data_IF_159395832468
#
_entry.id   IF_159395832468
#
_cell.length_a   1.000
_cell.length_b   1.000
_cell.length_c   1.000
_cell.angle_alpha   90.00
_cell.angle_beta   90.00
_cell.angle_gamma   90.00
#
_symmetry.space_group_name_H-M   'P 1'
#
loop_
_entity.id
_entity.type
_entity.pdbx_description
1 polymer ?
#
# COMPACT_ATOMS: atom_id res chain seq x y z
N UNK A 1 19.11 5.24 4.22
CA UNK A 1 18.51 6.70 3.76
C UNK A 1 16.99 6.43 4.21
N UNK A 2 17.05 7.63 5.12
CA UNK A 2 15.25 7.20 5.29
C UNK A 2 14.19 7.34 4.11
N UNK A 3 13.48 6.77 4.31
CA UNK A 3 12.10 6.99 3.35
C UNK A 3 11.56 7.87 3.50
N UNK A 4 11.27 9.09 2.86
CA UNK A 4 10.23 10.21 3.23
C UNK A 4 8.82 9.66 3.08
N UNK A 5 7.71 10.31 3.69
CA UNK A 5 6.42 9.87 3.36
C UNK A 5 6.52 10.56 1.97
N UNK A 6 7.09 11.40 1.29
CA UNK A 6 7.02 11.93 -0.15
C UNK A 6 7.31 10.75 -1.40
N UNK A 7 8.46 10.18 -0.79
CA UNK A 7 9.25 9.35 -2.07
C UNK A 7 8.13 8.07 -1.80
N UNK A 8 7.56 7.45 -0.47
CA UNK A 8 6.91 6.57 -0.28
C UNK A 8 5.66 6.59 -1.05
N UNK A 9 4.85 7.83 -1.13
CA UNK A 9 3.82 7.76 -1.91
C UNK A 9 3.81 8.09 -3.48
N UNK A 10 4.75 8.73 -4.23
CA UNK A 10 4.77 9.11 -5.14
C UNK A 10 5.09 7.71 -5.47
N UNK A 11 6.40 6.84 -4.86
CA UNK A 11 6.28 5.31 -5.25
C UNK A 11 5.21 4.48 -5.52
N UNK A 12 4.16 4.63 -4.59
CA UNK A 12 2.56 4.25 -5.02
C UNK A 12 1.86 4.54 -6.04
N UNK A 13 2.18 5.85 -6.20
CA UNK A 13 1.27 6.23 -7.46
C UNK A 13 1.72 5.93 -8.51
N UNK A 14 3.15 6.04 -8.85
CA UNK A 14 3.94 5.33 -9.97
C UNK A 14 3.50 3.84 -10.52
N UNK A 15 3.46 3.51 -9.39
CA UNK A 15 2.78 1.85 -9.15
C UNK A 15 1.13 1.66 -9.75
N UNK A 16 0.54 2.90 -9.44
CA UNK A 16 -1.08 2.24 -8.96
C UNK A 16 -0.89 3.08 -10.91
N UNK A 17 -0.03 3.93 -11.32
CA UNK A 17 -0.62 4.54 -12.80
C UNK A 17 -0.19 3.47 -13.60
N UNK A 18 1.01 2.81 -13.67
CA UNK A 18 1.41 1.55 -14.51
C UNK A 18 0.76 0.89 -14.57
N UNK A 19 -0.31 0.14 -13.47
CA UNK A 19 -1.28 -0.72 -13.25
C UNK A 19 -2.51 -0.13 -14.20
N UNK A 20 -2.83 1.48 -14.12
CA UNK A 20 -3.55 1.47 -15.07
C UNK A 20 -3.41 1.22 -16.66
N UNK A 21 -2.02 1.12 -16.86
CA UNK A 21 -2.08 0.83 -18.53
C UNK A 21 -1.36 -0.18 -18.90
N UNK A 22 -2.00 -1.72 -17.87
CA UNK A 22 -2.19 -3.27 -17.86
C UNK A 22 -2.25 -3.88 -17.13
N UNK A 23 -2.37 -3.48 -15.25
CA UNK A 23 -2.76 -4.53 -14.80
C UNK A 23 -4.49 -4.82 -15.23
N UNK A 24 -4.19 -6.15 -14.20
CA UNK A 24 -5.80 -6.55 -13.69
C UNK A 24 -6.61 -5.86 -13.21
N UNK A 25 -7.77 -5.76 -13.29
CA UNK A 25 -8.80 -5.21 -12.30
C UNK A 25 -8.15 -5.17 -10.66
N UNK A 26 -8.01 -7.20 -10.14
CA UNK A 26 -7.56 -6.93 -8.97
C UNK A 26 -6.40 -6.14 -8.82
N UNK A 27 -5.69 -6.00 -9.35
CA UNK A 27 -4.28 -5.56 -9.06
C UNK A 27 -4.35 -4.24 -8.79
N UNK A 28 -4.97 -3.60 -9.87
CA UNK A 28 -5.67 -2.20 -9.85
C UNK A 28 -6.42 -1.85 -8.50
N UNK A 29 -6.89 -2.36 -7.97
CA UNK A 29 -7.91 -2.47 -7.06
C UNK A 29 -6.89 -2.29 -6.07
N UNK A 30 -6.04 -3.29 -5.78
CA UNK A 30 -4.94 -3.34 -4.66
C UNK A 30 -4.00 -2.37 -4.87
N UNK A 31 -3.54 -1.87 -5.97
CA UNK A 31 -3.22 -0.34 -5.69
C UNK A 31 -3.56 0.97 -5.05
N UNK A 32 -4.88 1.14 -5.51
CA UNK A 32 -5.64 1.60 -5.03
C UNK A 32 -6.20 2.09 -4.12
N UNK A 33 -6.17 0.74 -3.42
CA UNK A 33 -6.21 0.42 -1.84
C UNK A 33 -4.75 0.47 -0.93
N UNK A 34 -4.25 0.52 -1.49
CA UNK A 34 -2.58 0.60 -0.79
C UNK A 34 -1.79 2.30 -1.01
N UNK A 35 -2.61 3.09 -1.91
CA UNK A 35 -2.94 4.35 -2.21
C UNK A 35 -3.81 5.46 -1.50
N UNK A 36 -4.40 4.79 -1.37
CA UNK A 36 -5.97 5.54 -0.64
C UNK A 36 -5.19 5.50 1.23
N UNK A 37 -4.80 4.44 1.57
CA UNK A 37 -4.31 4.13 3.11
C UNK A 37 -2.82 5.45 3.19
N UNK A 38 -2.12 5.05 2.41
CA UNK A 38 -1.03 5.93 2.28
C UNK A 38 -1.66 7.50 2.18
N UNK A 39 -2.44 7.88 1.48
CA UNK A 39 -2.94 9.79 1.39
C UNK A 39 -3.69 9.98 2.80
N UNK A 40 -4.63 8.58 3.39
CA UNK A 40 -5.14 8.79 4.72
C UNK A 40 -4.13 8.98 5.86
N UNK A 41 -3.18 8.05 5.91
CA UNK A 41 -2.26 7.98 7.12
C UNK A 41 -1.23 9.28 6.94
N UNK A 42 -0.93 9.50 5.88
CA UNK A 42 0.54 10.25 5.87
C UNK A 42 2.08 10.25 6.99
N UNK A 43 1.86 9.27 6.88
CA UNK A 43 3.21 8.10 7.38
C UNK A 43 3.83 7.12 7.46
N UNK A 44 4.44 6.81 6.68
CA UNK A 44 5.58 5.75 6.19
C UNK A 44 6.69 4.78 7.17
N UNK A 45 6.37 5.09 8.73
CA UNK A 45 6.87 4.72 9.66
C UNK A 45 5.89 2.93 10.05
N UNK A 46 4.60 3.57 10.29
CA UNK A 46 3.79 2.41 10.54
C UNK A 46 4.02 1.59 9.47
N UNK A 47 4.40 1.30 8.15
CA UNK A 47 4.51 0.13 7.19
C UNK A 47 5.92 -0.24 7.07
N UNK A 48 6.86 0.17 7.63
CA UNK A 48 8.26 -0.74 7.78
C UNK A 48 8.30 -1.93 8.78
N UNK A 49 7.20 -2.28 9.26
CA UNK A 49 7.26 -3.69 9.74
C UNK A 49 6.08 -4.45 9.20
N UNK A 50 6.34 -5.74 8.57
CA UNK A 50 5.25 -6.47 7.53
C UNK A 50 3.92 -6.62 8.75
N UNK A 51 3.75 -7.37 10.05
CA UNK A 51 2.71 -7.76 10.48
C UNK A 51 2.44 -6.32 11.06
N UNK A 52 2.61 -5.55 11.46
CA UNK A 52 2.30 -4.11 12.14
C UNK A 52 1.43 -3.46 11.08
N UNK A 53 2.04 -3.14 9.52
CA UNK A 53 1.27 -3.81 7.83
C UNK A 53 0.10 -4.49 7.86
N UNK A 54 0.13 -5.75 8.03
CA UNK A 54 -0.79 -6.18 7.58
C UNK A 54 -2.27 -6.05 9.03
N UNK A 55 -2.02 -5.82 10.10
CA UNK A 55 -3.11 -5.44 11.63
C UNK A 55 -3.20 -4.21 11.14
N UNK A 56 -2.74 -3.05 10.80
CA UNK A 56 -3.02 -2.11 9.97
C UNK A 56 -4.33 -1.97 9.35
N UNK A 57 -3.51 -2.78 7.96
CA UNK A 57 -4.52 -2.88 6.90
C UNK A 57 -5.80 -3.50 6.77
N UNK A 58 -5.47 -4.32 8.17
CA UNK A 58 -6.65 -4.96 8.12
C UNK A 58 -8.03 -4.25 9.28
N UNK A 59 -7.20 -3.11 10.24
CA UNK A 59 -8.27 -2.37 10.82
C UNK A 59 -8.79 -1.54 9.40
N UNK A 60 -8.04 -1.02 8.43
CA UNK A 60 -8.66 0.27 7.90
C UNK A 60 -9.69 -0.45 6.59
N UNK A 61 -9.38 -1.98 6.48
CA UNK A 61 -10.65 -2.43 5.71
C UNK A 61 -11.08 -3.84 5.95
N UNK A 62 -11.63 -4.04 6.84
CA UNK A 62 -12.40 -4.52 7.70
C UNK A 62 -13.39 -5.72 6.87
N UNK A 63 -13.74 -5.04 5.72
CA UNK A 63 -14.82 -5.83 5.01
C UNK A 63 -14.06 -6.68 3.73
N UNK A 64 -12.87 -6.16 3.32
CA UNK A 64 -11.96 -6.98 2.41
C UNK A 64 -11.43 -8.13 2.93
N UNK A 65 -11.60 -9.42 1.85
CA UNK A 65 -10.83 -10.39 2.19
C UNK A 65 -9.68 -11.14 2.65
N UNK A 66 -8.58 -12.00 3.34
CA UNK A 66 -7.51 -12.04 3.39
C UNK A 66 -6.64 -12.12 2.61
N UNK A 67 -7.08 -12.20 1.68
CA UNK A 67 -6.07 -12.20 0.11
C UNK A 67 -5.62 -10.84 0.09
N UNK A 68 -7.10 -10.11 -0.16
CA UNK A 68 -6.79 -8.29 -0.27
C UNK A 68 -5.67 -7.66 0.87
N UNK A 69 -6.32 -8.07 2.01
CA UNK A 69 -5.29 -7.36 3.13
C UNK A 69 -4.02 -8.02 3.06
N UNK A 70 -3.58 -9.11 2.62
CA UNK A 70 -2.18 -9.09 2.41
C UNK A 70 -1.30 -8.69 1.28
N UNK A 71 -1.88 -8.90 0.40
CA UNK A 71 -1.19 -7.90 -0.79
C UNK A 71 -1.68 -6.66 -0.89
N UNK A 72 -2.75 -5.61 -0.24
CA UNK A 72 -2.31 -4.35 -0.12
C UNK A 72 -1.50 -4.52 1.30
N UNK A 73 -0.80 -5.25 1.83
CA UNK A 73 0.11 -4.65 3.38
C UNK A 73 1.21 -5.29 2.68
N UNK A 74 1.24 -5.85 1.56
CA UNK A 74 3.19 -6.53 0.96
C UNK A 74 3.35 -5.23 0.27
N UNK A 75 2.46 -4.37 -0.65
CA UNK A 75 2.39 -3.20 -1.14
C UNK A 75 3.40 -2.41 -0.38
N UNK A 76 2.29 -1.88 0.22
CA UNK A 76 2.53 -0.87 1.24
C UNK A 76 4.27 -0.92 1.88
N UNK A 77 4.49 -2.42 2.50
CA UNK A 77 5.69 -2.40 3.18
C UNK A 77 6.90 -2.68 2.53
N UNK A 78 6.81 -3.14 0.69
CA UNK A 78 7.89 -2.66 -0.19
C UNK A 78 7.95 -1.58 -0.48
N UNK A 79 6.85 -0.82 -0.74
CA UNK A 79 6.91 0.74 -1.28
C UNK A 79 7.82 1.72 -0.12
N UNK A 80 7.71 0.78 1.48
CA UNK A 80 8.20 1.78 2.17
C UNK A 80 9.47 1.16 2.82
N UNK A 81 10.08 0.33 2.05
CA UNK A 81 11.46 -0.38 2.30
C UNK A 81 12.31 0.38 1.39
N UNK A 82 11.74 0.48 0.18
CA UNK A 82 12.73 1.08 -1.28
C UNK A 82 13.24 2.67 -0.75
#
# INVERSE_FOLDING_TARGET
MTNTYDNFYEALKDQYEYLLNGGTSYRKKTALLALNIAKEVKQVDLFFDHERTKQFVRQYLPDEDNYRVLDVSKMLYHNAKE
#
